data_IF_692645877492
#
_entry.id   IF_692645877492
#
_cell.length_a   1.000
_cell.length_b   1.000
_cell.length_c   1.000
_cell.angle_alpha   90.00
_cell.angle_beta   90.00
_cell.angle_gamma   90.00
#
_symmetry.space_group_name_H-M   'P 1'
#
loop_
_entity.id
_entity.type
_entity.pdbx_description
1 polymer ?
#
# COMPACT_ATOMS: atom_id res chain seq x y z
N UNK A 1 8.19 -44.22 -35.41
CA UNK A 1 8.98 -43.24 -35.39
C UNK A 1 8.07 -42.18 -34.58
N UNK A 2 8.09 -41.75 -33.21
CA UNK A 2 7.54 -41.25 -32.21
C UNK A 2 8.00 -39.81 -32.48
N UNK A 3 7.81 -38.55 -33.19
CA UNK A 3 8.36 -37.77 -32.22
C UNK A 3 7.85 -36.91 -31.12
N UNK A 4 8.68 -36.38 -30.15
CA UNK A 4 8.70 -36.05 -29.32
C UNK A 4 8.91 -34.50 -29.65
N UNK A 5 7.84 -33.57 -28.83
CA UNK A 5 7.42 -32.14 -29.22
C UNK A 5 7.91 -32.24 -27.71
N UNK A 6 9.28 -31.05 -27.78
CA UNK A 6 9.90 -30.33 -26.86
C UNK A 6 9.34 -29.15 -27.13
N UNK A 7 8.12 -29.12 -25.61
CA UNK A 7 8.00 -27.56 -25.25
C UNK A 7 8.92 -26.84 -23.98
N UNK A 8 9.41 -26.21 -25.23
CA UNK A 8 10.27 -24.74 -24.39
C UNK A 8 9.46 -24.18 -23.12
N UNK A 9 9.24 -24.41 -22.11
CA UNK A 9 8.67 -23.70 -21.01
C UNK A 9 9.42 -22.66 -20.61
N UNK A 10 8.68 -21.44 -20.94
CA UNK A 10 9.62 -19.96 -21.17
C UNK A 10 9.48 -19.48 -19.58
N UNK A 11 10.82 -19.95 -18.89
CA UNK A 11 10.87 -19.70 -17.54
C UNK A 11 10.68 -17.90 -17.18
N UNK A 12 9.69 -17.24 -16.80
CA UNK A 12 10.45 -15.95 -16.46
C UNK A 12 10.44 -15.79 -15.06
N UNK A 13 12.20 -16.25 -15.54
CA UNK A 13 12.66 -15.58 -13.85
C UNK A 13 12.81 -14.02 -13.74
N UNK A 14 11.33 -14.26 -12.49
CA UNK A 14 11.54 -12.17 -11.86
C UNK A 14 12.43 -12.30 -11.28
N UNK A 15 13.65 -11.78 -11.56
CA UNK A 15 14.53 -11.35 -10.57
C UNK A 15 14.08 -10.12 -9.88
N UNK A 16 13.95 -10.36 -8.56
CA UNK A 16 13.75 -9.06 -7.53
C UNK A 16 14.80 -8.25 -7.68
N UNK A 17 14.77 -7.02 -8.77
CA UNK A 17 15.96 -6.13 -9.26
C UNK A 17 16.54 -5.63 -7.32
N UNK A 18 17.95 -5.66 -7.44
CA UNK A 18 18.66 -5.72 -5.87
C UNK A 18 18.08 -4.03 -5.69
N UNK A 19 17.33 -4.02 -4.42
CA UNK A 19 16.82 -2.34 -3.86
C UNK A 19 17.96 -1.47 -4.27
N UNK A 20 17.60 -0.21 -4.58
CA UNK A 20 18.52 0.84 -4.77
C UNK A 20 18.56 1.87 -3.75
N UNK A 21 19.39 2.23 -3.10
CA UNK A 21 19.64 3.44 -2.17
C UNK A 21 19.20 4.45 -2.74
N UNK A 22 18.25 5.56 -2.58
CA UNK A 22 18.53 6.85 -3.17
C UNK A 22 19.44 7.34 -2.59
N UNK A 23 20.52 8.89 -3.17
CA UNK A 23 21.22 9.35 -2.89
C UNK A 23 20.03 10.14 -1.47
N UNK A 24 20.44 10.16 -0.32
CA UNK A 24 20.36 10.90 0.66
C UNK A 24 19.26 9.73 1.97
N UNK A 25 18.82 8.43 1.60
CA UNK A 25 18.16 7.37 1.83
C UNK A 25 18.26 6.69 3.20
N UNK A 26 19.39 8.13 4.18
CA UNK A 26 19.88 7.51 5.23
C UNK A 26 20.33 8.71 6.36
N UNK A 27 19.17 10.01 6.21
CA UNK A 27 19.73 11.18 6.77
C UNK A 27 20.03 10.95 8.32
N UNK A 28 18.75 9.92 8.69
CA UNK A 28 18.16 9.95 10.09
C UNK A 28 18.23 9.19 10.88
N UNK A 29 18.12 8.57 12.47
CA UNK A 29 18.58 7.60 12.73
C UNK A 29 17.20 6.77 13.24
N UNK A 30 16.17 6.86 13.17
CA UNK A 30 14.78 6.43 12.40
C UNK A 30 14.56 5.76 11.27
N UNK A 31 14.87 6.45 10.50
CA UNK A 31 15.42 5.84 8.95
C UNK A 31 16.31 4.91 8.71
N UNK A 32 17.14 5.11 9.66
CA UNK A 32 18.10 4.25 9.46
C UNK A 32 17.95 2.44 10.22
N UNK A 33 17.16 2.92 11.77
CA UNK A 33 16.08 1.72 11.88
C UNK A 33 15.76 0.65 11.30
N UNK A 34 14.44 1.52 10.46
CA UNK A 34 13.36 1.15 9.46
C UNK A 34 13.68 0.44 8.51
N UNK A 35 15.32 1.32 7.83
CA UNK A 35 15.96 0.69 6.88
C UNK A 35 16.68 -1.02 6.96
N UNK A 36 17.58 -0.33 8.04
CA UNK A 36 18.05 -1.84 8.71
C UNK A 36 17.24 -3.04 8.78
N UNK A 37 15.94 -2.93 9.55
CA UNK A 37 15.26 -3.91 9.84
C UNK A 37 14.37 -4.67 8.24
N UNK A 38 14.25 -3.57 7.21
CA UNK A 38 14.01 -4.26 6.22
C UNK A 38 14.74 -4.40 5.36
N UNK A 39 16.11 -4.59 5.35
CA UNK A 39 17.10 -5.09 4.57
C UNK A 39 17.65 -6.16 5.20
N UNK A 40 17.33 -6.41 6.29
CA UNK A 40 17.71 -7.99 7.21
C UNK A 40 16.73 -8.49 6.84
N UNK A 41 15.31 -8.03 6.86
CA UNK A 41 13.84 -9.22 6.43
C UNK A 41 14.18 -9.30 4.36
N UNK A 42 14.83 -8.73 4.01
CA UNK A 42 15.18 -8.76 2.53
C UNK A 42 16.23 -9.72 2.29
N UNK A 43 17.41 -9.78 3.17
CA UNK A 43 18.37 -10.79 3.10
C UNK A 43 17.76 -12.17 3.71
N UNK A 44 17.21 -12.48 4.81
CA UNK A 44 16.60 -13.71 5.00
C UNK A 44 16.09 -14.23 4.44
N UNK A 45 15.38 -13.61 3.59
CA UNK A 45 14.34 -14.02 2.35
C UNK A 45 15.05 -14.70 1.02
N UNK A 46 15.99 -13.65 0.70
CA UNK A 46 16.74 -14.22 -0.58
C UNK A 46 17.53 -15.28 -0.12
N UNK A 47 18.45 -15.52 1.17
CA UNK A 47 18.95 -16.39 2.15
C UNK A 47 18.01 -18.15 2.09
N UNK A 48 17.28 -17.60 1.95
CA UNK A 48 16.13 -19.13 2.24
C UNK A 48 15.77 -19.25 0.73
N UNK A 49 15.03 -18.22 -0.09
CA UNK A 49 15.20 -18.35 -2.02
C UNK A 49 16.14 -19.31 -2.03
N UNK A 50 17.29 -18.77 -2.21
CA UNK A 50 18.63 -19.19 -2.46
C UNK A 50 18.73 -21.15 -2.23
N UNK A 51 18.06 -21.53 -1.10
CA UNK A 51 18.21 -22.52 -0.73
C UNK A 51 16.70 -23.71 -1.12
N UNK A 52 16.09 -22.86 -1.78
CA UNK A 52 14.77 -23.48 -1.97
C UNK A 52 15.05 -24.30 -3.51
N UNK A 53 14.37 -25.16 -4.07
CA UNK A 53 14.52 -26.29 -4.92
C UNK A 53 13.77 -25.33 -6.62
N UNK A 54 13.00 -24.45 -6.28
CA UNK A 54 11.84 -24.36 -7.21
C UNK A 54 12.06 -22.81 -6.82
N UNK A 55 11.71 -21.59 -7.17
CA UNK A 55 11.29 -20.36 -7.66
C UNK A 55 9.49 -20.44 -7.20
N UNK A 56 9.36 -19.56 -5.96
CA UNK A 56 8.30 -19.08 -5.16
C UNK A 56 7.17 -18.73 -6.49
N UNK A 57 5.83 -19.85 -6.86
CA UNK A 57 4.84 -19.18 -7.68
C UNK A 57 4.10 -18.27 -7.01
N UNK A 58 3.67 -16.83 -7.41
CA UNK A 58 2.99 -16.05 -7.05
C UNK A 58 1.60 -16.55 -7.11
N UNK A 59 0.86 -16.64 -6.18
CA UNK A 59 0.17 -17.54 -5.96
C UNK A 59 -1.31 -16.81 -5.50
N UNK A 60 -2.24 -15.79 -5.19
CA UNK A 60 -3.00 -14.99 -4.95
C UNK A 60 -3.97 -15.49 -3.60
N UNK A 61 -4.21 -16.62 -4.20
CA UNK A 61 -5.20 -18.00 -2.92
C UNK A 61 -4.51 -18.06 -1.67
N UNK A 62 -3.26 -17.71 -1.45
CA UNK A 62 -2.17 -17.76 -0.52
C UNK A 62 -2.01 -16.42 0.33
N UNK A 63 -2.56 -15.54 -0.10
CA UNK A 63 -2.25 -14.38 0.56
C UNK A 63 -2.98 -14.19 1.41
N UNK A 64 -2.89 -13.61 2.38
CA UNK A 64 -3.90 -13.33 3.45
C UNK A 64 -3.93 -12.29 4.02
N UNK A 65 -5.17 -11.47 3.93
CA UNK A 65 -5.33 -10.14 4.46
C UNK A 65 -5.37 -9.79 6.03
N UNK A 66 -4.09 -8.87 6.43
CA UNK A 66 -3.82 -8.22 7.97
C UNK A 66 -4.68 -8.47 8.58
N UNK A 67 -4.59 -8.42 10.05
CA UNK A 67 -5.21 -8.73 10.97
C UNK A 67 -4.84 -7.34 12.13
N UNK A 68 -5.60 -6.88 12.74
CA UNK A 68 -5.68 -5.78 13.96
C UNK A 68 -5.55 -6.10 14.85
N UNK A 69 -4.80 -6.00 15.90
CA UNK A 69 -5.42 -6.06 17.61
C UNK A 69 -5.92 -4.78 18.08
N UNK A 70 -6.49 -4.89 18.77
CA UNK A 70 -7.57 -5.98 19.52
C UNK A 70 -8.75 -6.21 18.37
N UNK A 71 -8.85 -5.25 17.53
CA UNK A 71 -10.34 -5.27 16.30
C UNK A 71 -9.67 -5.47 15.15
N UNK A 72 -10.33 -6.12 14.81
CA UNK A 72 -10.38 -6.67 13.33
C UNK A 72 -11.29 -5.88 12.34
N UNK A 73 -11.26 -5.52 10.81
CA UNK A 73 -12.15 -5.27 10.28
C UNK A 73 -12.78 -6.61 9.33
N UNK A 74 -14.27 -5.99 9.09
CA UNK A 74 -14.83 -7.30 8.44
C UNK A 74 -13.90 -7.89 7.55
N UNK A 75 -14.30 -9.27 7.71
CA UNK A 75 -13.62 -10.11 6.58
C UNK A 75 -14.51 -9.79 5.29
N UNK A 76 -13.51 -9.93 3.89
CA UNK A 76 -14.21 -10.26 2.70
C UNK A 76 -15.52 -10.95 2.54
N UNK A 77 -16.47 -10.08 1.69
CA UNK A 77 -17.89 -11.11 1.38
C UNK A 77 -17.61 -12.43 1.11
N UNK A 78 -18.91 -13.17 1.35
CA UNK A 78 -18.69 -14.11 0.87
C UNK A 78 -18.41 -14.44 -0.67
N UNK A 79 -17.35 -15.49 -1.31
CA UNK A 79 -17.51 -15.43 -2.71
C UNK A 79 -16.85 -14.90 -3.51
N UNK A 80 -15.74 -14.13 -2.78
CA UNK A 80 -15.10 -13.13 -3.43
C UNK A 80 -13.72 -13.54 -3.20
N UNK A 81 -13.03 -13.54 -4.20
CA UNK A 81 -11.07 -13.87 -4.81
C UNK A 81 -10.60 -12.06 -4.79
N UNK A 82 -9.46 -12.93 -3.96
CA UNK A 82 -8.46 -11.48 -4.05
C UNK A 82 -7.62 -11.31 -5.48
N UNK A 83 -8.36 -10.29 -5.82
CA UNK A 83 -7.43 -9.75 -7.28
C UNK A 83 -6.22 -9.46 -7.25
N UNK A 84 -5.93 -8.24 -6.24
CA UNK A 84 -4.87 -7.57 -6.54
C UNK A 84 -4.28 -6.79 -5.15
N UNK A 85 -2.85 -6.93 -5.00
CA UNK A 85 -2.75 -6.67 -3.69
C UNK A 85 -1.45 -5.07 -4.06
N UNK A 86 -1.97 -4.06 -3.28
CA UNK A 86 -0.32 -2.37 -3.96
C UNK A 86 -0.30 -2.42 -2.65
N UNK A 87 1.08 -1.49 -2.64
CA UNK A 87 1.39 -0.68 -1.29
C UNK A 87 1.25 0.78 -2.58
N UNK A 88 0.17 1.76 -1.81
CA UNK A 88 -0.07 3.13 -1.57
C UNK A 88 1.04 4.10 -1.04
N UNK A 89 1.66 4.93 -2.01
CA UNK A 89 2.30 5.99 -1.70
C UNK A 89 2.18 7.12 -1.70
N UNK A 90 1.79 8.23 -0.81
CA UNK A 90 1.26 9.41 -1.68
C UNK A 90 1.09 10.42 -0.31
N UNK A 91 -0.22 11.01 -0.10
CA UNK A 91 -0.45 12.60 0.86
C UNK A 91 -2.19 11.85 1.35
N UNK A 92 -2.51 12.45 2.54
CA UNK A 92 -3.84 12.50 2.83
C UNK A 92 -4.07 14.09 2.91
N UNK A 93 -4.54 14.62 2.30
CA UNK A 93 -5.01 16.18 2.53
C UNK A 93 -6.54 16.68 3.13
N UNK A 94 -6.21 17.63 4.06
CA UNK A 94 -7.54 18.04 5.28
C UNK A 94 -7.14 19.78 5.31
N UNK A 95 -8.64 20.15 5.29
CA UNK A 95 -9.06 21.66 5.99
C UNK A 95 -8.98 21.71 6.84
N UNK A 96 -8.56 23.33 7.48
CA UNK A 96 -9.03 23.55 8.61
C UNK A 96 -9.80 25.10 8.22
N UNK A 97 -10.54 25.19 9.24
CA UNK A 97 -11.20 26.65 9.00
C UNK A 97 -10.24 27.26 10.14
N UNK A 98 -10.11 28.16 9.27
CA UNK A 98 -9.34 29.57 9.78
C UNK A 98 -9.80 30.70 10.97
N UNK A 99 -11.35 30.10 11.51
CA UNK A 99 -11.85 30.81 12.44
C UNK A 99 -12.39 29.97 13.67
N UNK A 100 -12.23 28.64 13.62
CA UNK A 100 -12.14 28.15 14.87
C UNK A 100 -10.53 27.33 15.13
N UNK A 101 -9.82 27.96 15.56
CA UNK A 101 -8.26 26.80 15.74
C UNK A 101 -8.72 25.30 16.85
N UNK A 102 -9.63 25.21 17.26
CA UNK A 102 -10.39 24.27 18.23
C UNK A 102 -10.99 23.07 17.35
N UNK A 103 -11.09 23.52 15.91
CA UNK A 103 -11.73 22.21 15.59
C UNK A 103 -11.14 21.76 14.93
N UNK A 104 -11.39 20.30 14.72
CA UNK A 104 -10.76 19.37 14.17
C UNK A 104 -10.48 19.29 12.44
N UNK A 105 -9.13 18.74 12.19
CA UNK A 105 -9.52 19.43 10.53
C UNK A 105 -10.35 18.05 9.93
N UNK A 106 -10.62 18.66 8.77
CA UNK A 106 -11.80 17.89 7.85
C UNK A 106 -10.52 17.18 6.55
N UNK A 107 -11.20 15.66 7.03
CA UNK A 107 -10.45 15.34 5.74
C UNK A 107 -10.91 15.72 4.43
N UNK A 108 -10.69 16.03 3.37
CA UNK A 108 -11.04 16.69 1.65
C UNK A 108 -10.52 15.70 0.67
N UNK A 109 -9.58 14.39 0.70
CA UNK A 109 -9.11 13.46 0.25
C UNK A 109 -7.82 13.05 0.00
N UNK A 110 -7.21 12.00 -0.47
CA UNK A 110 -6.48 11.47 -0.62
C UNK A 110 -5.71 11.18 -2.28
N UNK A 111 -4.31 11.59 -2.53
CA UNK A 111 -3.69 11.48 -3.32
C UNK A 111 -2.89 10.33 -3.17
N UNK A 112 -2.40 8.99 -4.41
CA UNK A 112 -1.77 8.03 -3.94
C UNK A 112 -1.26 7.49 -5.36
N UNK A 113 -0.26 7.08 -5.62
CA UNK A 113 0.51 5.96 -5.94
C UNK A 113 0.39 4.51 -5.62
N UNK A 114 0.21 3.87 -6.50
CA UNK A 114 -0.29 2.28 -6.37
C UNK A 114 0.65 1.75 -6.51
N UNK A 115 1.73 0.45 -6.38
CA UNK A 115 2.64 -0.21 -6.94
C UNK A 115 2.51 -2.01 -6.38
N UNK A 116 2.50 -2.25 -7.59
CA UNK A 116 1.99 -4.08 -7.24
C UNK A 116 2.85 -5.16 -6.31
N UNK A 117 1.93 -5.55 -5.80
CA UNK A 117 3.08 -5.83 -4.54
C UNK A 117 1.96 -7.78 -4.28
N UNK A 118 1.32 -7.64 -5.03
CA UNK A 118 0.39 -9.15 -5.35
C UNK A 118 1.32 -10.13 -4.94
N UNK A 119 2.55 -10.59 -5.46
CA UNK A 119 3.78 -11.82 -5.29
C UNK A 119 4.18 -11.83 -3.78
N UNK A 120 4.49 -10.03 -3.83
CA UNK A 120 5.05 -9.88 -2.00
C UNK A 120 4.00 -10.59 -0.65
N UNK A 121 2.73 -10.06 -1.50
CA UNK A 121 1.61 -11.10 -0.79
C UNK A 121 1.47 -12.15 -0.37
N UNK A 122 1.46 -12.90 -1.52
CA UNK A 122 1.25 -14.28 -1.45
C UNK A 122 2.44 -14.97 -0.96
N UNK A 123 3.94 -14.53 -0.84
CA UNK A 123 4.72 -15.02 -0.65
C UNK A 123 5.25 -15.00 0.36
N UNK A 124 5.61 -13.45 1.08
CA UNK A 124 6.43 -12.63 1.87
C UNK A 124 5.34 -11.75 2.73
N UNK A 125 4.44 -12.32 3.60
CA UNK A 125 3.27 -11.45 4.59
C UNK A 125 4.45 -10.69 5.16
N UNK A 126 5.22 -10.78 6.29
CA UNK A 126 6.13 -9.87 6.79
C UNK A 126 6.46 -9.04 6.19
N UNK A 127 7.29 -8.92 4.82
CA UNK A 127 8.06 -8.60 4.23
C UNK A 127 7.08 -7.25 3.98
N UNK A 128 5.29 -7.67 3.30
CA UNK A 128 4.67 -6.75 2.64
C UNK A 128 4.23 -5.94 3.84
N UNK A 129 3.98 -6.45 4.60
CA UNK A 129 3.76 -4.99 6.28
C UNK A 129 4.67 -4.10 6.66
N UNK A 130 6.17 -4.51 6.00
CA UNK A 130 7.12 -3.51 6.36
C UNK A 130 7.38 -2.57 5.40
N UNK A 131 6.65 -3.05 3.94
CA UNK A 131 6.97 -2.11 2.75
C UNK A 131 6.25 -0.72 3.14
N UNK A 132 5.06 -0.46 4.02
CA UNK A 132 4.57 0.77 3.97
C UNK A 132 5.59 1.67 4.93
N UNK A 133 5.56 1.01 6.02
CA UNK A 133 6.83 1.58 6.86
C UNK A 133 8.10 2.31 6.37
N UNK A 134 8.34 1.14 5.62
CA UNK A 134 9.52 1.72 4.97
C UNK A 134 9.68 2.93 3.66
N UNK A 135 8.48 3.13 3.02
CA UNK A 135 8.10 3.36 2.11
C UNK A 135 7.91 4.92 2.30
N UNK A 136 7.55 5.22 3.20
CA UNK A 136 7.07 6.74 4.02
C UNK A 136 8.03 7.32 4.48
N UNK A 137 9.41 6.76 4.74
CA UNK A 137 10.30 7.35 4.85
C UNK A 137 11.47 7.77 3.72
N UNK A 138 10.54 7.34 2.73
CA UNK A 138 11.26 8.31 1.50
C UNK A 138 9.87 8.87 0.63
N UNK A 139 10.42 10.11 0.36
CA UNK A 139 9.78 11.35 -0.44
C UNK A 139 8.94 11.03 -2.27
N UNK A 140 8.00 10.55 -2.39
CA UNK A 140 7.58 10.57 -3.52
C UNK A 140 8.39 11.22 -5.03
N UNK A 141 8.98 11.19 -5.86
CA UNK A 141 9.55 12.18 -6.87
C UNK A 141 8.37 12.03 -7.97
N UNK A 142 8.41 13.25 -8.79
CA UNK A 142 7.50 13.33 -10.03
C UNK A 142 7.56 12.36 -11.23
N UNK A 143 9.07 11.83 -11.17
CA UNK A 143 9.68 11.28 -12.31
C UNK A 143 9.72 9.31 -11.56
N UNK A 144 9.46 9.39 -10.61
CA UNK A 144 9.08 7.73 -9.83
C UNK A 144 8.81 6.86 -10.65
N UNK A 145 9.32 5.93 -10.81
CA UNK A 145 8.54 4.67 -11.93
C UNK A 145 8.33 3.47 -10.89
N UNK A 146 9.02 3.50 -9.84
CA UNK A 146 9.17 2.29 -8.84
C UNK A 146 9.30 2.90 -7.70
N UNK A 147 8.56 2.07 -6.63
CA UNK A 147 8.67 2.30 -5.07
C UNK A 147 10.05 1.86 -4.56
N UNK A 148 10.78 3.05 -4.20
CA UNK A 148 11.84 2.73 -3.54
C UNK A 148 11.61 2.15 -2.02
N UNK A 149 12.34 1.73 -1.59
CA UNK A 149 13.48 1.00 -1.59
C UNK A 149 13.16 -0.69 -2.68
N UNK A 150 11.98 -0.74 -2.41
CA UNK A 150 11.03 -1.76 -3.07
C UNK A 150 11.21 -2.56 -4.30
N UNK A 151 11.53 -1.35 -5.24
CA UNK A 151 11.58 -1.56 -6.64
C UNK A 151 10.23 -2.34 -7.10
N UNK A 152 8.96 -1.58 -6.05
CA UNK A 152 7.99 -2.10 -7.03
C UNK A 152 7.34 -1.38 -7.85
N UNK A 153 6.61 -2.07 -8.58
CA UNK A 153 6.14 -1.26 -10.44
C UNK A 153 4.81 -0.79 -9.97
N UNK A 154 4.79 0.55 -10.98
CA UNK A 154 3.23 1.24 -10.63
C UNK A 154 2.31 0.48 -11.01
N UNK A 155 1.12 0.25 -10.33
CA UNK A 155 0.05 -0.82 -11.04
C UNK A 155 -0.86 0.31 -10.82
N UNK A 156 -0.97 1.32 -10.55
CA UNK A 156 -2.74 2.14 -10.60
C UNK A 156 -2.61 3.42 -9.89
N UNK A 157 -3.32 4.52 -9.94
CA UNK A 157 -4.03 5.76 -8.90
C UNK A 157 -4.61 5.46 -7.81
N UNK A 158 -4.51 6.15 -6.60
CA UNK A 158 -5.57 6.36 -5.80
C UNK A 158 -5.86 7.95 -5.77
N UNK A 159 -6.99 8.50 -6.07
CA UNK A 159 -7.44 9.58 -6.04
C UNK A 159 -9.29 9.92 -4.89
N UNK A 160 -9.85 11.15 -4.89
CA UNK A 160 -10.82 11.54 -4.61
C UNK A 160 -11.70 11.85 -5.74
N UNK A 161 -12.51 11.67 -6.20
CA UNK A 161 -13.29 12.40 -7.35
C UNK A 161 -14.48 13.59 -7.12
N UNK A 162 -14.62 13.19 -5.52
CA UNK A 162 -15.30 14.38 -4.86
C UNK A 162 -15.03 14.27 -3.36
N UNK A 163 -15.47 15.14 -2.58
CA UNK A 163 -15.18 14.68 -0.98
C UNK A 163 -15.32 13.34 -0.56
N UNK A 164 -16.02 12.75 -0.71
CA UNK A 164 -16.92 11.54 -0.47
C UNK A 164 -16.34 10.49 -1.29
N UNK A 165 -15.96 10.21 -2.20
CA UNK A 165 -15.82 9.32 -3.07
C UNK A 165 -14.21 8.53 -3.53
N UNK A 166 -13.77 8.61 -2.53
CA UNK A 166 -11.73 7.78 -3.22
C UNK A 166 -12.50 6.44 -4.45
N UNK A 167 -11.08 7.06 -5.31
CA UNK A 167 -11.28 6.00 -6.48
C UNK A 167 -9.97 5.63 -6.47
N UNK A 168 -10.12 4.18 -7.09
CA UNK A 168 -8.84 3.52 -7.27
C UNK A 168 -8.94 2.97 -9.00
N UNK A 169 -8.02 3.76 -9.68
CA UNK A 169 -7.99 3.25 -11.27
C UNK A 169 -6.47 2.22 -11.04
N UNK A 170 -7.25 1.30 -11.19
CA UNK A 170 -6.32 -0.07 -11.87
C UNK A 170 -5.74 0.10 -13.31
N UNK A 171 -6.19 0.60 -14.16
CA UNK A 171 -6.27 0.58 -15.27
C UNK A 171 -4.76 1.04 -15.97
N UNK A 172 -3.27 1.12 -15.86
CA UNK A 172 -2.29 0.73 -16.56
C UNK A 172 -2.36 0.87 -17.87
N UNK A 173 -0.93 1.08 -18.59
CA UNK A 173 -0.75 0.81 -19.63
C UNK A 173 -0.03 -1.14 -19.52
N UNK A 174 0.38 -1.09 -18.37
CA UNK A 174 1.05 -2.91 -18.43
C UNK A 174 -0.08 -3.75 -17.39
N UNK A 175 -1.32 -3.13 -17.12
CA UNK A 175 -2.16 -3.93 -16.13
C UNK A 175 -3.56 -3.06 -16.29
N UNK A 176 -4.60 -4.01 -16.49
CA UNK A 176 -6.28 -3.88 -17.06
C UNK A 176 -6.88 -4.12 -15.79
N UNK A 177 -7.27 -4.06 -15.39
CA UNK A 177 -7.31 -4.36 -13.79
C UNK A 177 -8.73 -3.77 -13.51
N UNK A 178 -9.37 -2.96 -13.60
CA UNK A 178 -10.78 -2.20 -13.56
C UNK A 178 -10.55 -0.24 -12.94
N UNK A 179 -11.52 0.07 -12.25
CA UNK A 179 -11.83 1.03 -11.61
C UNK A 179 -12.73 0.83 -10.48
N UNK A 180 -12.40 1.56 -9.48
CA UNK A 180 -12.97 1.36 -8.01
C UNK A 180 -13.43 2.30 -7.81
N UNK A 181 -14.17 2.69 -7.79
CA UNK A 181 -14.83 4.13 -7.40
C UNK A 181 -15.73 3.55 -5.94
N UNK A 182 -15.34 4.35 -4.56
CA UNK A 182 -15.80 3.40 -3.48
C UNK A 182 -16.37 4.25 -2.60
N UNK A 183 -16.85 3.57 -1.52
CA UNK A 183 -17.35 4.21 -0.11
C UNK A 183 -16.76 3.83 1.60
N UNK A 184 -16.75 4.39 2.69
CA UNK A 184 -16.66 3.37 3.72
C UNK A 184 -17.53 2.57 3.66
N UNK A 185 -16.67 1.57 4.32
CA UNK A 185 -18.40 0.95 4.63
C UNK A 185 -17.95 0.11 6.35
N UNK A 186 -16.54 0.19 6.92
CA UNK A 186 -15.61 0.09 7.89
C UNK A 186 -14.54 0.24 8.51
N UNK A 187 -14.32 1.27 9.76
CA UNK A 187 -12.95 1.49 9.64
C UNK A 187 -12.54 0.98 11.70
N UNK A 188 -11.47 0.89 11.68
CA UNK A 188 -11.15 1.03 12.61
C UNK A 188 -9.41 1.21 12.69
N UNK A 189 -9.04 1.93 14.59
CA UNK A 189 -7.77 2.41 14.39
C UNK A 189 -6.52 1.78 14.36
N UNK A 190 -5.46 2.60 13.44
CA UNK A 190 -4.43 1.87 12.74
C UNK A 190 -3.63 1.38 14.19
N UNK A 191 -2.87 0.06 14.24
CA UNK A 191 -2.20 -0.53 15.44
C UNK A 191 -1.21 0.11 16.06
N UNK A 192 -0.92 0.47 17.01
CA UNK A 192 0.08 1.46 18.19
C UNK A 192 1.06 1.51 17.89
N UNK A 193 1.75 0.28 17.34
CA UNK A 193 3.23 0.29 16.83
C UNK A 193 3.36 0.81 15.10
N UNK A 194 2.12 1.45 14.84
CA UNK A 194 2.19 1.76 13.43
C UNK A 194 3.11 2.84 13.21
N UNK A 195 3.90 3.44 12.21
CA UNK A 195 4.89 4.81 11.80
C UNK A 195 3.68 5.84 11.95
N UNK A 196 4.04 7.12 13.18
CA UNK A 196 3.54 7.58 13.22
C UNK A 196 3.43 9.12 11.72
N UNK A 197 4.52 8.99 11.05
CA UNK A 197 5.07 10.10 10.46
C UNK A 197 6.23 9.43 9.92
N UNK A 198 6.37 10.07 8.66
CA UNK A 198 8.17 10.27 8.44
C UNK A 198 9.16 10.56 9.38
N UNK A 199 10.40 9.98 9.38
CA UNK A 199 11.31 10.05 10.08
C UNK A 199 10.73 9.93 11.84
N UNK A 200 9.77 9.27 12.12
CA UNK A 200 8.94 9.26 13.41
C UNK A 200 8.39 10.43 13.59
N UNK A 201 8.39 11.35 12.68
CA UNK A 201 7.78 12.40 13.23
C UNK A 201 6.35 12.69 12.41
N UNK A 202 5.01 12.77 13.23
CA UNK A 202 3.73 12.65 13.03
C UNK A 202 2.71 12.36 14.34
N UNK A 203 1.48 12.31 13.55
CA UNK A 203 0.45 12.35 14.88
C UNK A 203 -0.13 11.25 14.63
N UNK A 204 0.47 10.37 14.06
CA UNK A 204 -0.20 8.50 13.82
C UNK A 204 -0.34 8.22 12.32
N UNK A 205 -0.75 6.77 12.45
CA UNK A 205 -1.07 6.31 10.91
C UNK A 205 -2.61 6.54 10.82
N UNK A 206 -3.33 6.67 9.81
CA UNK A 206 -4.60 7.19 9.30
C UNK A 206 -5.31 5.15 9.76
N UNK A 207 -6.23 5.45 10.19
CA UNK A 207 -7.23 4.14 10.29
C UNK A 207 -7.20 3.10 9.34
N UNK A 208 -7.17 2.03 9.58
CA UNK A 208 -7.84 0.70 8.51
C UNK A 208 -9.10 0.81 8.04
N UNK A 209 -9.24 0.51 7.06
CA UNK A 209 -10.66 0.72 6.14
C UNK A 209 -10.86 -0.06 5.75
N UNK A 210 -12.22 -0.73 5.63
CA UNK A 210 -12.85 -1.84 4.78
C UNK A 210 -13.75 -0.84 3.94
N UNK A 211 -13.72 -0.76 2.21
CA UNK A 211 -14.24 0.03 1.35
C UNK A 211 -15.22 -1.23 0.62
N UNK A 212 -16.58 -0.54 0.18
CA UNK A 212 -17.00 -1.45 -0.62
C UNK A 212 -17.25 -0.72 -2.22
N UNK A 213 -17.36 -0.97 -2.94
CA UNK A 213 -17.41 -0.03 -4.71
C UNK A 213 -18.57 0.31 -4.87
N UNK A 214 -18.80 1.30 -5.34
CA UNK A 214 -20.24 2.35 -5.72
C UNK A 214 -20.55 1.72 -7.29
N UNK A 215 -21.40 2.27 -7.72
CA UNK A 215 -21.99 2.26 -9.55
C UNK A 215 -20.63 3.28 -10.23
N UNK A 216 -20.38 2.38 -11.25
CA UNK A 216 -19.26 2.53 -12.24
C UNK A 216 -17.98 1.87 -11.69
N UNK A 217 -18.10 0.83 -10.51
CA UNK A 217 -16.93 0.04 -10.74
C UNK A 217 -16.86 -0.62 -11.77
N UNK A 218 -15.41 -1.34 -12.55
CA UNK A 218 -15.33 -2.23 -13.56
C UNK A 218 -14.30 -3.34 -13.04
N UNK A 219 -14.08 -4.05 -13.66
CA UNK A 219 -13.03 -5.33 -13.71
C UNK A 219 -13.71 -5.82 -12.59
N UNK A 220 -14.91 -6.37 -12.38
CA UNK A 220 -15.79 -7.38 -10.82
C UNK A 220 -14.97 -6.29 -9.75
N UNK A 221 -14.38 -5.22 -9.47
CA UNK A 221 -13.83 -4.67 -8.33
C UNK A 221 -15.30 -4.69 -6.99
N UNK A 222 -14.60 -4.79 -6.46
CA UNK A 222 -16.44 -5.16 -5.40
C UNK A 222 -15.71 -4.89 -3.82
N UNK A 223 -14.57 -4.88 -2.92
CA UNK A 223 -14.40 -4.66 -2.26
C UNK A 223 -12.90 -4.19 -1.88
N UNK A 224 -12.47 -3.08 -1.16
CA UNK A 224 -11.49 -2.71 -1.08
C UNK A 224 -10.90 -2.31 0.33
N UNK A 225 -9.54 -2.86 0.78
CA UNK A 225 -9.02 -3.09 2.23
C UNK A 225 -8.29 -1.83 2.18
N UNK A 226 -7.79 -0.50 3.07
CA UNK A 226 -6.88 0.17 3.79
C UNK A 226 -6.12 -0.78 4.89
N UNK A 227 -5.05 -1.43 4.69
CA UNK A 227 -4.21 -1.53 6.10
C UNK A 227 -3.48 -1.82 6.44
N UNK A 228 -2.15 -1.68 7.22
CA UNK A 228 -1.08 -1.47 7.69
C UNK A 228 -0.49 0.14 7.17
N UNK A 229 -1.53 0.94 7.67
CA UNK A 229 -1.10 2.28 7.23
C UNK A 229 0.22 2.23 8.04
N UNK A 230 0.86 3.93 7.60
CA UNK A 230 1.72 4.21 7.85
C UNK A 230 1.62 6.19 7.99
N UNK A 231 1.70 6.65 9.19
CA UNK A 231 1.12 8.36 8.76
C UNK A 231 0.18 8.67 8.47
N UNK A 232 0.18 10.00 7.57
CA UNK A 232 -1.06 9.94 7.86
C UNK A 232 -2.19 10.82 8.22
N UNK A 233 -2.67 11.15 9.27
CA UNK A 233 -2.95 11.48 10.28
C UNK A 233 -2.99 12.93 10.94
N UNK A 234 -3.97 13.96 10.59
CA UNK A 234 -3.93 14.98 10.80
C UNK A 234 -3.75 15.18 12.63
N UNK A 235 -3.36 16.75 13.14
CA UNK A 235 -3.65 17.41 14.36
C UNK A 235 -5.09 17.28 14.91
N UNK A 236 -4.88 16.82 15.95
CA UNK A 236 -6.61 17.02 16.94
C UNK A 236 -7.33 18.17 16.95
N UNK A 237 -6.49 19.69 16.88
CA UNK A 237 -7.15 20.58 16.32
C UNK A 237 -6.41 21.44 14.98
N UNK A 238 -6.85 22.37 14.34
CA UNK A 238 -6.69 23.52 13.93
C UNK A 238 -5.56 24.48 13.84
N UNK A 239 -5.29 24.71 15.21
CA UNK A 239 -4.57 25.54 15.70
C UNK A 239 -3.21 25.48 15.27
N UNK A 240 -2.49 26.84 14.48
CA UNK A 240 -1.21 26.49 13.97
C UNK A 240 -1.36 25.81 12.48
N UNK A 241 -2.22 25.24 12.06
CA UNK A 241 -2.44 24.56 10.96
C UNK A 241 -2.72 25.92 9.94
N UNK A 242 -2.72 26.04 8.34
CA UNK A 242 -2.77 26.46 7.17
C UNK A 242 -4.34 25.71 6.93
N UNK A 243 -5.11 26.61 6.16
CA UNK A 243 -6.23 26.69 5.90
C UNK A 243 -6.84 25.12 5.42
N UNK A 244 -5.31 24.86 4.25
CA UNK A 244 -5.35 23.42 3.51
C UNK A 244 -3.70 22.58 3.81
N UNK A 245 -3.63 21.54 3.81
CA UNK A 245 -2.36 21.31 4.09
C UNK A 245 -2.50 19.03 3.93
N UNK A 246 -1.46 19.07 3.37
CA UNK A 246 -1.23 17.39 3.40
C UNK A 246 -0.21 16.56 4.20
N UNK A 247 -0.50 15.46 4.80
CA UNK A 247 0.41 14.49 5.07
C UNK A 247 0.99 13.61 4.59
N UNK A 248 2.21 13.53 4.57
CA UNK A 248 2.51 11.91 3.86
C UNK A 248 1.91 10.59 4.53
N UNK A 249 1.70 9.52 3.95
CA UNK A 249 1.17 8.45 4.36
C UNK A 249 1.67 7.67 3.21
N UNK A 250 1.87 5.85 3.73
CA UNK A 250 1.83 5.10 3.28
C UNK A 250 0.58 4.00 3.26
N UNK A 251 0.32 2.64 2.54
CA UNK A 251 -0.90 1.96 3.07
C UNK A 251 -0.64 0.43 2.29
N UNK A 252 -1.33 -0.45 3.03
CA UNK A 252 -1.36 -1.39 1.74
C UNK A 252 -2.84 -1.41 1.34
N UNK A 253 -2.89 -1.91 -0.09
CA UNK A 253 -4.42 -1.82 -0.71
C UNK A 253 -4.50 -2.93 -1.02
N UNK A 254 -5.36 -3.91 -0.46
CA UNK A 254 -6.19 -5.68 -1.43
C UNK A 254 -7.77 -5.05 -1.82
N UNK A 255 -7.25 -5.79 -3.50
CA UNK A 255 -8.46 -5.76 -4.40
C UNK A 255 -9.38 -6.63 -4.43
N UNK A 256 -10.67 -6.77 -3.96
CA UNK A 256 -11.21 -8.04 -3.99
C UNK A 256 -12.30 -7.85 -5.22
N UNK A 257 -12.78 -8.85 -6.33
CA UNK A 257 -13.63 -9.31 -7.17
C UNK A 257 -14.79 -10.10 -6.65
N UNK A 258 -15.87 -9.97 -6.86
CA UNK A 258 -17.18 -10.82 -6.92
C UNK A 258 -17.29 -11.93 -8.12
#
# INVERSE_FOLDING_TARGET
MLSQIWMASALCAVALAAPSLAPGAAARPEEMKVLSQYFQMLATKVQAGKMMGMVPVCDLSKAVLPVAAPTNLPLPSAGMSLKHVAIGRGTQNYTCSQTNATAAPTAVGAVATLFNASCVASTYPDLLAMIPKVALEFNMTANQKILSPSNLAISGQHYFTNLTTPLFDLDTTAMKLGVAPCQKNSSIPAPTDAPVGQNGLGLGAVPWLKLTTRSGATGDLAEVYRVNTAGGSPPKVCAGMPETFQVEYAAEYWFYES
#
